data_IF_842287118705
#
_entry.id   IF_842287118705
#
_cell.length_a   1.000
_cell.length_b   1.000
_cell.length_c   1.000
_cell.angle_alpha   90.00
_cell.angle_beta   90.00
_cell.angle_gamma   90.00
#
_symmetry.space_group_name_H-M   'P 1'
#
loop_
_entity.id
_entity.type
_entity.pdbx_description
1 polymer ?
#
# COMPACT_ATOMS: atom_id res chain seq x y z
N UNK A 1 -28.90 15.37 -42.52
CA UNK A 1 -27.96 14.27 -42.56
C UNK A 1 -28.78 12.98 -42.71
N UNK A 2 -28.92 12.05 -44.38
CA UNK A 2 -29.77 11.19 -44.13
C UNK A 2 -28.39 10.47 -45.01
N UNK A 3 -28.44 8.79 -44.30
CA UNK A 3 -27.90 7.44 -45.24
C UNK A 3 -28.76 6.83 -44.69
N UNK A 4 -29.31 5.53 -45.39
CA UNK A 4 -29.82 5.05 -45.79
C UNK A 4 -28.89 4.21 -46.37
N UNK A 5 -29.28 2.43 -46.31
CA UNK A 5 -28.86 1.25 -47.80
C UNK A 5 -27.81 0.69 -47.14
N UNK A 6 -27.41 -0.77 -46.82
CA UNK A 6 -28.33 -1.79 -47.12
C UNK A 6 -27.06 -2.80 -47.98
N UNK A 7 -27.55 -4.07 -48.04
CA UNK A 7 -27.23 -5.25 -48.20
C UNK A 7 -26.66 -6.89 -48.29
N UNK A 8 -28.02 -7.42 -48.21
CA UNK A 8 -27.99 -8.97 -48.50
C UNK A 8 -27.34 -9.29 -49.74
N UNK A 9 -27.06 -10.27 -49.38
CA UNK A 9 -26.80 -11.22 -50.72
C UNK A 9 -26.42 -12.91 -49.92
N UNK A 10 -27.43 -13.77 -49.83
CA UNK A 10 -27.41 -15.28 -50.11
C UNK A 10 -26.19 -16.10 -50.92
N UNK A 11 -25.55 -16.75 -50.54
CA UNK A 11 -25.39 -17.91 -51.57
C UNK A 11 -24.88 -19.44 -51.17
N UNK A 12 -25.68 -20.36 -51.71
CA UNK A 12 -26.66 -22.23 -51.67
C UNK A 12 -25.19 -22.77 -51.32
N UNK A 13 -25.32 -23.28 -50.11
CA UNK A 13 -26.18 -24.75 -49.85
C UNK A 13 -25.41 -26.18 -50.45
N UNK A 14 -24.96 -27.37 -50.26
CA UNK A 14 -25.02 -28.79 -50.37
C UNK A 14 -24.18 -29.44 -49.65
N UNK A 15 -24.88 -30.76 -48.94
CA UNK A 15 -24.61 -32.05 -48.77
C UNK A 15 -23.06 -32.63 -48.38
N UNK A 16 -22.92 -33.45 -48.04
CA UNK A 16 -23.78 -34.17 -46.83
C UNK A 16 -22.82 -35.48 -46.56
N UNK A 17 -22.74 -35.69 -45.53
CA UNK A 17 -22.39 -37.45 -45.66
C UNK A 17 -21.27 -38.28 -43.95
N UNK A 18 -22.02 -38.65 -43.10
CA UNK A 18 -21.05 -40.18 -42.71
C UNK A 18 -20.29 -39.74 -41.52
N UNK A 19 -21.00 -39.67 -40.15
CA UNK A 19 -20.28 -41.30 -39.07
C UNK A 19 -19.16 -41.30 -39.18
N UNK A 20 -18.37 -41.33 -38.08
CA UNK A 20 -17.40 -41.78 -37.31
C UNK A 20 -17.94 -41.94 -35.71
N UNK A 21 -18.34 -42.19 -35.10
CA UNK A 21 -17.91 -42.64 -33.82
C UNK A 21 -16.76 -43.08 -33.05
N UNK A 22 -16.06 -42.28 -32.79
CA UNK A 22 -14.80 -42.72 -31.76
C UNK A 22 -14.72 -41.57 -30.48
N UNK A 23 -15.01 -42.64 -29.57
CA UNK A 23 -14.45 -42.52 -28.22
C UNK A 23 -13.28 -42.21 -28.34
N UNK A 24 -12.76 -41.13 -28.08
CA UNK A 24 -11.38 -40.39 -26.88
C UNK A 24 -11.95 -39.18 -26.23
N UNK A 25 -11.96 -40.14 -24.82
CA UNK A 25 -12.31 -38.55 -23.79
C UNK A 25 -10.93 -38.51 -24.18
N UNK A 26 -10.07 -37.05 -24.26
CA UNK A 26 -8.91 -36.06 -23.65
C UNK A 26 -9.55 -35.60 -22.48
N UNK A 27 -9.22 -35.83 -21.15
CA UNK A 27 -9.40 -35.03 -20.61
C UNK A 27 -9.46 -33.70 -20.45
N UNK A 28 -10.44 -33.53 -19.96
CA UNK A 28 -10.47 -31.87 -19.00
C UNK A 28 -9.32 -31.82 -18.43
N UNK A 29 -8.43 -31.56 -19.24
CA UNK A 29 -7.38 -30.52 -18.53
C UNK A 29 -8.11 -28.88 -18.62
N UNK A 30 -8.85 -28.49 -17.56
CA UNK A 30 -8.66 -27.18 -17.14
C UNK A 30 -7.77 -26.63 -16.86
N UNK A 31 -7.31 -25.93 -18.20
CA UNK A 31 -6.11 -25.25 -17.76
C UNK A 31 -6.65 -23.89 -16.88
N UNK A 32 -6.05 -24.64 -15.79
CA UNK A 32 -6.10 -23.57 -14.90
C UNK A 32 -5.19 -22.28 -15.16
N UNK A 33 -5.81 -21.53 -15.50
CA UNK A 33 -4.73 -20.37 -16.19
C UNK A 33 -4.59 -19.11 -14.69
N UNK A 34 -3.40 -19.61 -14.74
CA UNK A 34 -2.64 -19.37 -13.62
C UNK A 34 -2.42 -17.65 -13.52
N UNK A 35 -3.13 -16.55 -13.20
CA UNK A 35 -3.33 -15.73 -13.18
C UNK A 35 -1.85 -15.42 -12.25
N UNK A 36 -0.84 -14.76 -13.07
CA UNK A 36 0.31 -13.90 -11.90
C UNK A 36 0.11 -12.51 -12.30
N UNK A 37 0.39 -12.16 -11.21
CA UNK A 37 0.43 -10.38 -10.73
C UNK A 37 1.48 -9.77 -9.78
N UNK A 38 2.22 -8.77 -10.55
CA UNK A 38 3.28 -8.87 -9.50
C UNK A 38 2.87 -7.59 -8.93
N UNK A 39 3.44 -7.44 -8.06
CA UNK A 39 3.40 -6.20 -6.55
C UNK A 39 4.79 -6.12 -6.58
N UNK A 40 5.00 -5.02 -5.72
CA UNK A 40 5.46 -4.42 -4.86
C UNK A 40 5.55 -4.56 -3.40
N UNK A 41 6.12 -5.22 -2.67
CA UNK A 41 6.25 -5.66 -1.60
C UNK A 41 7.86 -4.95 -0.37
N UNK A 42 6.64 -4.47 0.83
CA UNK A 42 8.43 -3.94 1.54
C UNK A 42 8.95 -5.31 2.41
N UNK A 43 9.98 -5.77 2.45
CA UNK A 43 11.12 -6.06 3.16
C UNK A 43 11.11 -5.57 3.94
N UNK A 44 10.78 -5.43 6.14
CA UNK A 44 10.87 -4.31 7.08
C UNK A 44 12.16 -4.78 7.74
N UNK A 45 13.13 -4.39 8.04
CA UNK A 45 14.16 -4.92 8.54
C UNK A 45 14.24 -3.87 10.36
N UNK A 46 13.55 -3.08 10.42
CA UNK A 46 13.15 -2.32 11.53
C UNK A 46 12.25 -1.29 11.22
N UNK A 47 11.00 -0.88 12.56
CA UNK A 47 9.79 -0.79 12.58
C UNK A 47 9.81 -0.13 14.03
N UNK A 48 9.89 0.94 14.52
CA UNK A 48 9.81 1.42 16.19
C UNK A 48 9.41 3.22 15.74
N UNK A 49 9.26 3.10 17.37
CA UNK A 49 8.60 4.54 17.54
C UNK A 49 10.34 5.56 18.22
N UNK A 50 10.16 6.53 18.04
CA UNK A 50 11.61 7.43 18.47
C UNK A 50 11.93 7.02 20.22
N UNK A 51 12.70 6.73 20.03
CA UNK A 51 13.37 6.60 22.25
C UNK A 51 13.79 7.58 22.89
N UNK A 52 14.58 8.44 21.41
CA UNK A 52 15.25 9.98 22.31
C UNK A 52 14.52 11.09 22.03
N UNK A 53 12.72 11.13 22.06
CA UNK A 53 12.30 12.24 21.91
C UNK A 53 10.82 11.70 22.48
N UNK A 54 9.85 12.62 23.40
CA UNK A 54 8.87 12.00 23.94
C UNK A 54 8.11 12.50 22.86
N UNK A 55 7.01 11.49 22.63
CA UNK A 55 5.82 11.58 21.56
C UNK A 55 4.41 10.76 22.69
N UNK A 56 3.44 11.54 22.04
CA UNK A 56 2.15 10.80 22.77
C UNK A 56 1.23 9.55 22.06
N UNK A 57 1.85 9.06 20.52
CA UNK A 57 1.33 7.87 20.30
C UNK A 57 2.39 6.80 20.50
N UNK A 58 1.96 5.62 21.57
CA UNK A 58 2.74 4.72 22.11
C UNK A 58 2.23 3.70 21.57
N UNK A 59 3.02 3.06 20.70
CA UNK A 59 2.84 1.58 20.04
C UNK A 59 2.95 0.45 20.88
N UNK A 60 2.00 -0.81 21.57
CA UNK A 60 2.16 -1.20 21.90
C UNK A 60 2.17 -2.79 21.89
N UNK A 61 2.14 -3.13 20.18
CA UNK A 61 1.89 -3.97 19.30
C UNK A 61 1.98 -3.96 17.89
N UNK A 62 3.07 -4.10 17.45
CA UNK A 62 2.88 -4.12 15.81
C UNK A 62 3.42 -5.42 14.86
N UNK A 63 2.48 -6.08 14.24
CA UNK A 63 2.73 -7.41 12.95
C UNK A 63 2.71 -6.96 11.92
N UNK A 64 2.82 -7.40 11.14
CA UNK A 64 3.46 -7.60 9.78
C UNK A 64 3.74 -8.80 9.11
N UNK A 65 2.63 -8.89 7.89
CA UNK A 65 2.06 -9.93 7.57
C UNK A 65 1.96 -9.69 5.79
N UNK A 66 2.74 -10.99 4.39
CA UNK A 66 2.47 -10.16 3.28
C UNK A 66 1.32 -11.37 2.94
N UNK A 67 0.04 -11.11 2.82
CA UNK A 67 -1.50 -11.78 1.84
C UNK A 67 -1.36 -11.44 0.54
N UNK A 68 -1.39 -12.05 -0.30
CA UNK A 68 -1.83 -12.32 -2.13
C UNK A 68 -0.64 -11.01 -2.25
N UNK A 69 0.81 -11.15 -1.51
CA UNK A 69 1.32 -10.39 -2.14
C UNK A 69 1.60 -8.64 -1.80
N UNK A 70 0.48 -8.02 -0.83
CA UNK A 70 0.25 -7.15 -0.83
C UNK A 70 0.97 -7.05 0.87
N UNK A 71 1.32 -6.15 1.65
CA UNK A 71 1.64 -5.71 2.88
C UNK A 71 0.56 -5.40 3.87
N UNK A 72 0.33 -6.52 5.02
CA UNK A 72 -0.94 -5.92 5.96
C UNK A 72 0.06 -6.22 7.40
N UNK A 73 -0.65 -5.06 7.77
CA UNK A 73 -0.01 -4.24 9.18
C UNK A 73 -1.14 -4.12 9.96
N UNK A 74 -0.89 -4.76 11.49
CA UNK A 74 -2.00 -5.12 12.53
C UNK A 74 -1.23 -4.46 13.96
N UNK A 75 -1.76 -3.30 14.35
CA UNK A 75 -1.41 -2.39 15.33
C UNK A 75 -2.17 -2.12 16.30
N UNK A 76 -1.63 -1.90 17.52
CA UNK A 76 -1.61 -1.33 18.15
C UNK A 76 -1.29 -0.28 19.44
N UNK A 77 -2.38 0.81 19.52
CA UNK A 77 -1.85 2.15 19.71
C UNK A 77 -2.51 2.29 20.71
N UNK A 78 -1.68 3.33 21.90
CA UNK A 78 -2.04 4.08 22.85
C UNK A 78 -1.79 5.72 22.48
N UNK A 79 -3.22 6.30 22.87
CA UNK A 79 -2.31 8.05 23.07
C UNK A 79 -2.86 8.63 24.28
N UNK A 80 -1.64 9.38 24.35
CA UNK A 80 -1.55 9.60 25.93
C UNK A 80 -2.65 11.00 26.33
N UNK A 81 -2.78 11.59 24.95
CA UNK A 81 -3.48 13.36 24.98
C UNK A 81 -4.57 13.50 23.63
N UNK A 82 -5.38 14.02 23.89
CA UNK A 82 -6.02 14.56 22.87
C UNK A 82 -5.51 15.40 22.01
N UNK A 83 -5.54 15.36 20.55
CA UNK A 83 -5.04 15.76 19.87
C UNK A 83 -5.64 16.70 19.14
N UNK A 84 -5.84 17.63 19.52
CA UNK A 84 -6.70 18.73 18.62
C UNK A 84 -6.91 18.96 17.06
N UNK A 85 -5.55 19.05 16.39
CA UNK A 85 -5.19 19.63 15.14
C UNK A 85 -3.73 18.72 15.21
N UNK A 86 -3.47 18.22 13.59
CA UNK A 86 -2.11 17.92 13.35
C UNK A 86 -1.72 19.20 12.35
N UNK A 87 -0.56 19.89 12.82
CA UNK A 87 0.02 21.32 12.63
C UNK A 87 1.25 20.74 12.02
N UNK A 88 1.79 19.93 11.67
CA UNK A 88 2.66 19.27 10.80
C UNK A 88 3.02 17.72 10.77
N UNK A 89 3.14 17.09 9.32
CA UNK A 89 3.98 16.31 8.97
C UNK A 89 4.78 16.27 8.21
N UNK A 90 6.09 15.82 8.72
CA UNK A 90 7.57 15.82 7.78
C UNK A 90 8.15 14.32 8.06
N UNK A 91 8.42 14.06 6.59
CA UNK A 91 8.76 12.45 6.75
C UNK A 91 10.05 12.70 5.61
N UNK A 92 11.26 11.96 6.70
CA UNK A 92 12.67 11.97 5.75
C UNK A 92 13.22 11.05 5.19
N UNK A 93 13.36 10.88 3.88
CA UNK A 93 14.25 9.60 3.47
C UNK A 93 15.47 9.63 3.17
N UNK A 94 16.24 8.70 4.22
CA UNK A 94 17.24 8.20 3.28
C UNK A 94 17.30 7.17 2.61
N UNK A 95 18.63 6.86 1.50
CA UNK A 95 18.57 5.63 0.53
C UNK A 95 19.96 5.22 1.16
N UNK A 96 20.15 3.84 1.17
CA UNK A 96 21.48 3.11 1.53
C UNK A 96 22.15 2.46 0.66
N UNK A 97 23.12 2.94 0.40
CA UNK A 97 23.91 1.69 -0.99
C UNK A 97 24.91 0.33 -0.20
N UNK A 98 24.65 -0.36 -0.62
CA UNK A 98 25.10 -1.87 -0.18
C UNK A 98 25.13 -2.30 1.20
N UNK A 99 24.12 -1.71 1.67
CA UNK A 99 23.53 -2.54 3.36
C UNK A 99 22.92 -1.68 4.29
N UNK A 100 22.98 -1.96 5.48
CA UNK A 100 21.66 -0.86 6.30
C UNK A 100 22.94 0.14 7.25
N UNK A 101 24.27 0.07 7.14
CA UNK A 101 25.56 0.73 8.12
C UNK A 101 25.32 2.08 8.05
N UNK A 102 25.59 2.87 9.27
CA UNK A 102 25.59 4.18 9.26
C UNK A 102 26.28 5.02 7.94
N UNK A 103 27.46 4.61 7.35
CA UNK A 103 28.28 5.17 6.77
C UNK A 103 27.90 4.58 5.28
N UNK A 104 26.50 3.84 4.82
CA UNK A 104 26.28 3.62 3.64
C UNK A 104 25.10 4.01 3.27
N UNK A 105 24.37 4.60 4.24
CA UNK A 105 23.26 6.05 4.13
C UNK A 105 22.91 7.36 3.94
N UNK A 106 22.65 7.92 3.32
CA UNK A 106 22.83 9.47 2.60
C UNK A 106 21.37 10.15 2.75
N UNK A 107 21.22 11.06 2.98
CA UNK A 107 20.16 11.62 2.93
C UNK A 107 19.57 11.89 1.51
N UNK A 108 18.00 11.39 0.97
CA UNK A 108 17.58 11.08 -0.30
C UNK A 108 16.66 12.94 -0.52
N UNK A 109 15.60 12.73 0.25
CA UNK A 109 14.38 13.75 0.39
C UNK A 109 14.01 14.36 1.59
N UNK A 110 13.46 15.36 1.67
CA UNK A 110 12.64 15.54 2.58
C UNK A 110 11.06 16.17 2.52
N UNK A 111 9.79 15.69 2.72
CA UNK A 111 8.23 16.17 2.54
C UNK A 111 7.57 16.50 3.88
N UNK A 112 7.27 17.77 3.46
CA UNK A 112 6.46 18.38 4.92
C UNK A 112 5.25 19.16 4.52
N UNK A 113 4.37 18.53 5.10
CA UNK A 113 3.16 19.25 5.15
C UNK A 113 2.21 20.34 6.37
N UNK A 114 1.75 21.29 6.04
CA UNK A 114 1.35 22.23 6.94
C UNK A 114 0.38 22.55 6.93
N UNK A 115 -0.15 22.55 5.77
CA UNK A 115 -2.25 22.93 5.43
C UNK A 115 -3.04 21.79 5.84
N UNK A 116 -4.56 22.23 6.47
CA UNK A 116 -4.90 21.09 6.37
C UNK A 116 -5.11 19.88 6.71
N UNK A 117 -4.53 19.11 7.57
CA UNK A 117 -3.66 18.04 7.82
C UNK A 117 -4.68 17.07 8.27
N UNK A 118 -5.40 17.45 9.07
CA UNK A 118 -6.84 16.22 9.45
C UNK A 118 -7.41 16.03 8.44
N UNK A 119 -8.03 17.13 7.58
CA UNK A 119 -8.55 16.80 6.48
C UNK A 119 -7.85 16.02 5.29
N UNK A 120 -6.75 16.20 5.26
CA UNK A 120 -5.75 15.56 4.40
C UNK A 120 -5.68 13.58 4.47
N UNK A 121 -5.80 13.81 5.79
CA UNK A 121 -5.06 12.78 6.56
C UNK A 121 -6.48 11.60 6.28
N UNK A 122 -7.75 12.25 6.28
CA UNK A 122 -9.21 11.44 6.12
C UNK A 122 -9.71 11.69 4.83
N UNK A 123 -9.09 12.00 3.99
CA UNK A 123 -9.28 12.43 2.31
C UNK A 123 -9.62 11.00 2.04
N UNK A 124 -10.48 11.35 1.33
CA UNK A 124 -11.07 9.84 0.57
C UNK A 124 -9.98 9.54 -0.85
N UNK A 125 -9.33 8.22 -0.88
CA UNK A 125 -9.22 7.74 -2.40
C UNK A 125 -8.05 8.36 -2.75
N UNK A 126 -7.28 8.46 -1.39
CA UNK A 126 -5.76 9.00 -1.02
C UNK A 126 -4.82 7.69 -0.80
N UNK A 127 -3.47 7.44 -0.99
CA UNK A 127 -2.89 6.38 -1.29
C UNK A 127 -2.89 6.07 0.16
N UNK A 128 -2.57 6.56 0.72
CA UNK A 128 -3.13 6.17 2.58
C UNK A 128 -4.21 5.99 2.94
N UNK A 129 -5.37 5.92 2.54
CA UNK A 129 -6.75 5.75 2.78
C UNK A 129 -7.19 4.19 3.50
N UNK A 130 -6.45 3.58 2.73
CA UNK A 130 -6.52 1.32 2.79
C UNK A 130 -5.92 1.76 4.25
N UNK A 131 -5.31 2.50 4.55
CA UNK A 131 -4.54 2.34 5.91
C UNK A 131 -5.24 3.39 7.56
N UNK A 132 -5.59 4.40 6.92
CA UNK A 132 -6.51 5.50 7.61
C UNK A 132 -7.77 4.53 8.14
N UNK A 133 -8.27 4.35 7.16
CA UNK A 133 -9.95 3.82 7.48
C UNK A 133 -10.25 2.69 8.03
N UNK A 134 -8.82 1.73 8.52
CA UNK A 134 -8.46 0.39 9.39
C UNK A 134 -8.28 1.43 10.71
N UNK A 135 -8.77 2.12 11.39
CA UNK A 135 -8.07 3.08 12.46
C UNK A 135 -9.19 2.68 13.10
N UNK A 136 -9.18 1.68 14.44
CA UNK A 136 -10.45 2.51 15.41
C UNK A 136 -10.11 2.83 16.95
N UNK A 137 -11.17 3.78 17.52
CA UNK A 137 -11.80 4.09 16.78
C UNK A 137 -11.62 4.87 15.29
N UNK A 138 -12.52 5.59 14.60
CA UNK A 138 -12.05 5.91 13.13
C UNK A 138 -11.27 7.32 13.54
N UNK A 139 -10.28 7.28 12.59
CA UNK A 139 -9.17 8.77 12.46
C UNK A 139 -10.11 9.98 12.32
N UNK A 140 -10.25 10.98 13.14
CA UNK A 140 -10.58 12.23 13.20
C UNK A 140 -10.19 12.82 14.03
N UNK A 141 -10.09 14.04 13.32
CA UNK A 141 -9.75 15.78 14.43
C UNK A 141 -10.60 15.94 15.28
N UNK A 142 -11.32 16.51 16.33
CA UNK A 142 -9.76 16.05 17.51
C UNK A 142 -9.71 14.44 17.73
N UNK A 143 -8.36 14.39 17.34
CA UNK A 143 -7.77 12.43 17.59
C UNK A 143 -8.02 12.24 19.24
N UNK A 144 -8.88 11.64 19.86
CA UNK A 144 -8.81 11.30 21.06
C UNK A 144 -7.57 9.95 21.88
N UNK A 145 -7.82 10.57 23.48
CA UNK A 145 -6.69 10.16 24.02
C UNK A 145 -7.15 8.44 24.23
N UNK A 146 -6.29 7.98 24.40
CA UNK A 146 -6.88 6.08 24.81
C UNK A 146 -6.23 5.51 23.68
N UNK A 147 -6.81 4.09 24.03
CA UNK A 147 -6.62 2.83 23.18
C UNK A 147 -7.02 2.73 21.45
N UNK A 148 -6.63 2.63 20.55
CA UNK A 148 -6.80 2.21 19.14
C UNK A 148 -6.53 1.15 18.74
N UNK A 149 -6.77 1.12 17.28
CA UNK A 149 -6.61 -0.40 16.95
C UNK A 149 -6.58 -0.01 15.52
N UNK A 150 -5.57 -0.54 14.73
CA UNK A 150 -5.18 -0.64 13.36
C UNK A 150 -5.40 -2.12 12.87
N UNK A 151 -6.18 -2.64 12.30
CA UNK A 151 -6.46 -3.81 11.68
C UNK A 151 -6.60 -4.36 10.00
N UNK A 152 -6.00 -5.35 10.25
CA UNK A 152 -5.71 -5.58 8.11
C UNK A 152 -5.71 -4.43 7.31
N UNK A 153 -4.47 -3.37 7.67
CA UNK A 153 -4.59 -2.12 6.81
C UNK A 153 -3.55 -2.70 5.91
N UNK A 154 -3.64 -2.05 4.73
CA UNK A 154 -2.73 -2.45 3.43
C UNK A 154 -1.87 -1.48 2.90
N UNK A 155 -0.64 -1.51 3.16
CA UNK A 155 -0.17 -0.24 2.05
C UNK A 155 0.29 -0.93 0.90
N UNK A 156 0.26 -0.41 -0.22
CA UNK A 156 -0.08 -0.56 -1.56
C UNK A 156 0.96 0.15 -2.22
N UNK A 157 2.04 0.50 -2.19
CA UNK A 157 3.57 0.88 -2.90
C UNK A 157 3.27 1.10 -4.53
N UNK A 158 2.33 -0.46 -4.76
CA UNK A 158 2.34 -0.45 -6.62
C UNK A 158 1.06 1.16 -6.98
N UNK A 159 0.72 1.81 -5.39
CA UNK A 159 -0.50 2.61 -6.48
C UNK A 159 0.66 4.07 -6.18
N UNK A 160 1.83 3.69 -4.43
CA UNK A 160 2.20 5.33 -4.85
C UNK A 160 3.39 5.60 -6.25
N UNK A 161 3.90 4.71 -6.93
CA UNK A 161 4.08 4.60 -7.89
C UNK A 161 3.69 5.13 -9.19
N UNK A 162 2.46 4.88 -9.36
CA UNK A 162 1.34 5.33 -10.37
C UNK A 162 0.89 6.34 -10.03
N UNK A 163 0.88 7.23 -9.18
CA UNK A 163 0.43 8.49 -8.30
C UNK A 163 1.44 10.00 -8.22
N UNK A 164 2.80 9.42 -9.40
CA UNK A 164 4.04 10.41 -9.52
C UNK A 164 5.21 10.22 -8.31
N UNK A 165 4.83 9.35 -7.22
CA UNK A 165 6.19 8.72 -6.63
C UNK A 165 7.17 8.17 -7.44
N UNK A 166 7.55 8.10 -8.23
CA UNK A 166 8.61 7.49 -9.03
C UNK A 166 10.22 7.15 -8.02
N UNK A 167 10.17 7.23 -7.04
CA UNK A 167 11.64 6.64 -6.72
C UNK A 167 12.02 5.57 -6.69
N UNK A 168 13.36 5.47 -7.13
CA UNK A 168 14.31 3.65 -7.04
C UNK A 168 13.88 2.66 -5.87
N UNK A 169 12.75 2.27 -5.67
CA UNK A 169 12.73 1.75 -4.73
C UNK A 169 12.94 0.70 -4.44
N UNK A 170 12.98 -0.28 -5.16
CA UNK A 170 14.29 -1.18 -5.70
C UNK A 170 14.98 -1.32 -5.62
N UNK A 171 16.60 -0.44 -6.04
CA UNK A 171 17.41 -0.32 -5.78
C UNK A 171 18.53 0.00 -4.24
N UNK A 172 17.94 0.56 -3.50
CA UNK A 172 18.36 0.91 -1.94
C UNK A 172 17.66 0.22 -0.90
N UNK A 173 17.58 -0.18 0.16
CA UNK A 173 17.30 -0.24 1.34
C UNK A 173 17.41 1.62 1.64
N UNK A 174 16.02 1.91 2.10
CA UNK A 174 15.29 3.38 2.69
C UNK A 174 15.20 3.03 4.24
N UNK A 175 15.42 4.51 4.53
CA UNK A 175 15.36 4.62 5.85
C UNK A 175 14.60 5.64 5.74
N UNK A 176 13.47 5.56 6.65
CA UNK A 176 12.70 6.71 6.74
C UNK A 176 12.50 6.93 8.14
N UNK A 177 12.15 8.60 8.57
CA UNK A 177 11.90 8.99 9.89
C UNK A 177 10.64 9.80 9.46
N UNK A 178 9.55 9.56 10.36
CA UNK A 178 8.33 10.67 10.30
C UNK A 178 8.14 10.89 11.90
N UNK A 179 7.69 12.51 11.98
CA UNK A 179 7.93 13.21 12.52
C UNK A 179 6.16 14.20 12.70
N UNK A 180 5.35 13.86 13.04
CA UNK A 180 4.39 14.32 13.54
C UNK A 180 3.78 15.29 14.77
N UNK A 181 3.93 16.50 14.25
CA UNK A 181 3.41 17.55 15.26
C UNK A 181 1.93 17.80 15.96
N UNK A 182 1.47 18.45 16.63
CA UNK A 182 0.53 19.15 17.35
C UNK A 182 0.23 19.98 17.23
N UNK A 183 -1.29 20.78 17.63
CA UNK A 183 -1.29 22.38 17.43
C UNK A 183 -0.36 23.15 18.97
N UNK A 184 0.37 22.21 19.75
CA UNK A 184 1.53 22.91 20.49
C UNK A 184 2.28 23.01 20.12
N UNK A 185 2.76 22.41 19.22
CA UNK A 185 4.46 22.08 18.59
C UNK A 185 5.21 20.86 19.08
N UNK A 186 4.20 20.06 20.02
CA UNK A 186 4.83 18.79 20.39
C UNK A 186 4.45 18.02 19.26
N UNK A 187 5.43 17.00 19.76
CA UNK A 187 5.69 15.68 18.98
C UNK A 187 4.10 14.46 19.33
N UNK A 188 3.61 14.50 18.51
CA UNK A 188 2.64 13.38 18.51
C UNK A 188 3.23 12.02 18.14
N UNK A 189 3.82 12.11 16.90
CA UNK A 189 3.85 10.67 16.68
C UNK A 189 5.39 11.21 16.15
N UNK A 190 6.37 9.81 16.69
CA UNK A 190 7.25 10.18 15.81
C UNK A 190 8.01 8.39 15.82
N UNK A 191 8.41 7.89 14.51
CA UNK A 191 9.33 7.31 14.00
C UNK A 191 9.89 7.10 13.38
N UNK A 192 10.84 5.75 13.22
CA UNK A 192 11.73 5.37 12.24
C UNK A 192 11.41 3.75 11.82
N UNK A 193 12.01 4.05 10.34
CA UNK A 193 11.78 2.58 9.54
C UNK A 193 12.53 2.33 8.74
N UNK A 194 13.34 1.29 8.70
CA UNK A 194 14.21 0.53 7.74
C UNK A 194 13.23 0.06 6.75
N UNK A 195 13.25 -0.25 5.45
CA UNK A 195 13.03 -1.61 4.71
C UNK A 195 13.54 -1.41 3.03
N UNK A 196 13.23 -2.54 2.61
CA UNK A 196 13.62 -2.80 1.00
C UNK A 196 12.18 -2.74 -0.06
N UNK A 197 12.47 -2.70 -1.32
CA UNK A 197 11.30 -2.68 -1.99
C UNK A 197 11.61 -4.05 -3.14
N UNK A 198 10.68 -4.74 -2.84
CA UNK A 198 10.87 -6.20 -3.82
C UNK A 198 9.71 -6.24 -4.74
N UNK A 199 9.78 -6.56 -6.13
CA UNK A 199 9.16 -6.97 -6.66
C UNK A 199 8.42 -8.62 -6.44
N UNK A 200 7.40 -8.99 -6.17
CA UNK A 200 6.88 -10.38 -5.86
C UNK A 200 5.83 -10.61 -6.62
N UNK A 201 6.61 -12.14 -7.25
CA UNK A 201 5.06 -12.86 -8.15
C UNK A 201 3.77 -13.70 -7.49
N UNK A 202 2.85 -12.74 -7.55
CA UNK A 202 1.05 -13.38 -6.98
C UNK A 202 0.48 -14.33 -8.02
N UNK A 203 0.48 -15.77 -7.58
CA UNK A 203 0.19 -16.74 -8.30
C UNK A 203 -1.20 -16.98 -7.85
N UNK A 204 -2.36 -16.88 -8.50
CA UNK A 204 -3.12 -16.92 -7.95
C UNK A 204 -3.93 -18.32 -8.69
N UNK A 205 -4.03 -19.34 -7.49
CA UNK A 205 -4.62 -20.74 -8.37
C UNK A 205 -6.33 -20.05 -7.67
N UNK A 206 -6.65 -20.97 -9.23
CA UNK A 206 -8.68 -20.61 -10.14
C UNK A 206 -9.01 -21.34 -9.78
#
# INVERSE_FOLDING_TARGET
MRFKNGFEIHCRLQWAGRVFLVLLLPSVLAKTKLSSKIKMSMKYYDIKACDNVVHYFRFTKVDYRMVDGGDVVDTDCYVDVDVKYLKMIFVQLQRCSGGVGRNQCEYFTGLKWTTNLCELATAKNMLWTPFVDKITPTFKCPYKAGFHQLRNATLDLSSFEKEGFHLPWERYIWKVHLRVLNEMDQIALCFNGTFEVRRVLVRKES
#
